data_IF_046898006670
#
_entry.id   IF_046898006670
#
_cell.length_a   1.000
_cell.length_b   1.000
_cell.length_c   1.000
_cell.angle_alpha   90.00
_cell.angle_beta   90.00
_cell.angle_gamma   90.00
#
_symmetry.space_group_name_H-M   'P 1'
#
loop_
_entity.id
_entity.type
_entity.pdbx_description
1 polymer ?
#
# COMPACT_ATOMS: atom_id res chain seq x y z
N UNK A 1 27.18 -6.80 73.59
CA UNK A 1 27.06 -6.77 74.57
C UNK A 1 28.47 -6.17 75.45
N UNK A 2 28.21 -5.70 76.37
CA UNK A 2 29.63 -4.84 76.86
C UNK A 2 29.68 -5.51 78.74
N UNK A 3 30.75 -6.07 78.74
CA UNK A 3 31.19 -6.36 80.37
C UNK A 3 30.59 -5.12 81.22
N UNK A 4 31.57 -4.24 80.89
CA UNK A 4 31.56 -2.69 81.70
C UNK A 4 29.82 -2.51 81.92
N UNK A 5 29.43 -2.39 81.19
CA UNK A 5 27.92 -1.97 81.02
C UNK A 5 26.88 -3.05 81.86
N UNK A 6 27.10 -4.78 82.05
CA UNK A 6 26.67 -4.97 82.59
C UNK A 6 27.14 -5.65 83.91
N UNK A 7 28.21 -5.45 84.10
CA UNK A 7 28.97 -5.04 85.21
C UNK A 7 28.17 -3.93 86.21
N UNK A 8 28.43 -3.29 85.21
CA UNK A 8 27.76 -1.48 86.10
C UNK A 8 26.38 -2.05 86.42
N UNK A 9 25.52 -2.24 85.78
CA UNK A 9 23.78 -2.61 85.89
C UNK A 9 24.06 -3.74 86.90
N UNK A 10 24.74 -4.59 87.15
CA UNK A 10 24.82 -5.30 88.17
C UNK A 10 25.25 -4.96 89.62
N UNK A 11 26.03 -4.35 89.63
CA UNK A 11 26.10 -3.07 90.97
C UNK A 11 24.87 -2.36 91.63
N UNK A 12 24.57 -1.40 90.23
CA UNK A 12 23.77 -0.62 90.87
C UNK A 12 22.49 -1.65 91.52
N UNK A 13 21.90 -2.67 90.53
CA UNK A 13 20.88 -3.24 91.07
C UNK A 13 21.01 -3.84 92.81
N UNK A 14 22.35 -4.85 93.07
CA UNK A 14 22.95 -4.93 93.76
C UNK A 14 22.57 -4.18 94.75
N UNK A 15 23.62 -2.79 94.97
CA UNK A 15 23.47 -1.70 95.68
C UNK A 15 21.54 -0.65 96.07
N UNK A 16 20.76 -1.00 94.85
CA UNK A 16 19.49 -0.94 95.13
C UNK A 16 18.73 -1.76 96.24
N UNK A 17 19.26 -3.12 96.21
CA UNK A 17 18.69 -3.78 97.43
C UNK A 17 19.57 -3.75 98.64
N UNK A 18 20.73 -2.96 98.50
CA UNK A 18 20.86 -2.31 100.02
C UNK A 18 21.86 -3.96 100.15
N UNK A 19 22.48 -4.93 99.72
CA UNK A 19 23.00 -5.80 99.76
C UNK A 19 24.94 -5.70 99.74
N UNK A 20 25.56 -6.14 100.08
CA UNK A 20 27.14 -6.12 100.10
C UNK A 20 27.46 -7.07 99.28
N UNK A 21 28.81 -7.13 98.66
CA UNK A 21 29.04 -7.74 97.75
C UNK A 21 29.68 -9.33 98.28
N UNK A 22 29.45 -9.37 99.20
CA UNK A 22 29.74 -10.55 100.27
C UNK A 22 28.20 -11.09 100.64
N UNK A 23 27.25 -10.67 100.28
CA UNK A 23 25.93 -10.44 100.83
C UNK A 23 25.10 -11.72 99.77
N UNK A 24 25.82 -10.48 98.39
CA UNK A 24 25.18 -11.09 97.39
C UNK A 24 25.50 -12.66 96.43
N UNK A 25 27.21 -12.18 97.46
CA UNK A 25 28.11 -14.06 96.90
C UNK A 25 27.70 -15.05 98.04
N UNK A 26 27.23 -15.08 98.79
CA UNK A 26 26.26 -15.81 99.60
C UNK A 26 25.42 -16.30 99.34
N UNK A 27 24.11 -15.78 98.53
CA UNK A 27 22.98 -15.87 98.12
C UNK A 27 23.19 -16.72 96.94
N UNK A 28 24.25 -16.22 96.05
CA UNK A 28 24.36 -17.09 94.92
C UNK A 28 25.64 -18.46 94.81
N UNK A 29 25.99 -18.55 96.08
CA UNK A 29 27.18 -19.82 96.40
C UNK A 29 28.10 -19.21 95.76
N UNK A 30 28.73 -17.87 95.53
CA UNK A 30 30.03 -17.42 94.88
C UNK A 30 30.70 -16.64 96.13
N UNK A 31 32.09 -16.34 95.84
CA UNK A 31 33.09 -15.37 96.49
C UNK A 31 32.69 -13.96 95.77
N UNK A 32 32.63 -12.94 97.07
CA UNK A 32 32.99 -11.84 97.13
C UNK A 32 33.36 -11.46 95.59
N UNK A 33 34.85 -12.12 95.80
CA UNK A 33 35.71 -11.72 94.29
C UNK A 33 34.92 -11.97 92.81
N UNK A 34 33.97 -12.87 92.95
CA UNK A 34 33.81 -12.94 91.80
C UNK A 34 32.67 -12.15 91.28
N UNK A 35 31.94 -11.87 92.17
CA UNK A 35 30.91 -10.63 92.49
C UNK A 35 31.89 -9.29 91.49
N UNK A 36 32.65 -9.25 92.92
CA UNK A 36 33.78 -7.98 92.40
C UNK A 36 33.83 -7.98 90.59
N UNK A 37 34.33 -9.24 90.64
CA UNK A 37 34.89 -9.01 88.95
C UNK A 37 34.07 -8.73 88.03
N UNK A 38 32.56 -9.46 88.40
CA UNK A 38 31.21 -8.82 87.15
C UNK A 38 30.89 -7.71 87.23
N UNK A 39 30.90 -7.03 88.63
CA UNK A 39 30.48 -5.62 88.54
C UNK A 39 31.82 -4.72 87.84
N UNK A 40 33.42 -5.58 87.78
CA UNK A 40 34.10 -4.54 87.30
C UNK A 40 34.13 -4.76 85.81
N UNK A 41 33.06 -5.87 85.54
CA UNK A 41 33.65 -6.29 83.72
C UNK A 41 34.56 -7.23 83.17
N UNK A 42 35.43 -7.65 84.41
CA UNK A 42 36.36 -8.44 84.30
C UNK A 42 35.72 -9.61 84.13
N UNK A 43 35.13 -10.21 84.76
CA UNK A 43 34.73 -11.53 83.83
C UNK A 43 32.53 -11.60 84.09
N UNK A 44 32.27 -12.41 83.23
CA UNK A 44 30.34 -12.22 83.51
C UNK A 44 30.31 -13.74 84.53
N UNK A 45 29.02 -13.63 85.07
CA UNK A 45 28.64 -15.06 85.67
C UNK A 45 28.04 -15.89 84.36
N UNK A 46 28.27 -17.21 85.47
CA UNK A 46 28.15 -18.34 84.62
C UNK A 46 26.32 -18.21 83.94
N UNK A 47 26.29 -18.75 82.89
CA UNK A 47 25.02 -19.38 82.92
C UNK A 47 23.84 -19.55 83.89
N UNK A 48 24.52 -20.66 84.25
CA UNK A 48 24.46 -21.61 85.64
C UNK A 48 23.63 -20.55 86.63
N UNK A 49 24.20 -19.41 86.22
CA UNK A 49 23.70 -18.65 87.87
C UNK A 49 23.50 -17.40 87.55
N UNK A 50 23.05 -17.24 85.93
CA UNK A 50 22.27 -16.05 85.37
C UNK A 50 20.79 -15.96 85.92
N UNK A 51 19.90 -17.20 85.93
CA UNK A 51 18.40 -17.20 86.60
C UNK A 51 18.69 -17.10 88.01
N UNK A 52 19.36 -17.09 88.73
CA UNK A 52 19.38 -17.13 90.13
C UNK A 52 19.66 -15.63 90.15
N UNK A 53 21.01 -15.03 89.81
CA UNK A 53 21.02 -13.52 89.87
C UNK A 53 20.30 -12.54 89.53
N UNK A 54 19.62 -12.63 88.41
CA UNK A 54 18.27 -12.29 88.11
C UNK A 54 17.38 -12.48 89.15
N UNK A 55 17.33 -13.33 89.98
CA UNK A 55 15.88 -13.63 90.81
C UNK A 55 16.27 -13.12 91.82
N UNK A 56 17.77 -13.04 92.73
CA UNK A 56 18.07 -12.22 93.66
C UNK A 56 18.23 -10.83 94.17
N UNK A 57 18.77 -10.26 92.44
CA UNK A 57 18.12 -8.53 91.69
C UNK A 57 17.07 -8.23 91.79
N UNK A 58 15.91 -8.74 91.42
CA UNK A 58 14.50 -8.93 90.89
C UNK A 58 14.74 -8.19 89.88
N UNK A 59 15.38 -9.03 88.91
CA UNK A 59 15.49 -8.49 87.24
C UNK A 59 14.73 -9.79 86.62
N UNK A 60 14.95 -9.32 85.27
CA UNK A 60 15.01 -10.91 84.34
C UNK A 60 16.74 -11.02 83.37
N UNK A 61 16.64 -12.06 82.97
CA UNK A 61 18.06 -12.41 82.22
C UNK A 61 18.28 -11.71 81.11
N UNK A 62 17.59 -11.19 80.23
CA UNK A 62 17.64 -10.43 79.56
C UNK A 62 18.21 -8.75 79.35
N UNK A 63 17.58 -8.30 80.85
CA UNK A 63 17.83 -6.95 81.09
C UNK A 63 19.27 -7.64 81.74
N UNK A 64 19.39 -8.06 82.30
CA UNK A 64 20.94 -8.18 83.22
C UNK A 64 21.70 -8.26 82.18
N UNK A 65 22.08 -9.16 80.92
CA UNK A 65 22.54 -9.42 79.70
C UNK A 65 22.14 -7.71 79.33
N UNK A 66 21.78 -7.03 79.03
CA UNK A 66 21.59 -5.97 78.32
C UNK A 66 21.44 -6.05 77.17
N UNK A 67 20.19 -7.25 76.86
CA UNK A 67 19.64 -7.29 75.13
C UNK A 67 18.49 -6.74 75.43
N UNK A 68 18.26 -5.41 73.85
CA UNK A 68 17.19 -5.19 73.55
C UNK A 68 16.47 -6.59 72.84
N UNK A 69 15.25 -6.73 72.83
CA UNK A 69 14.50 -7.67 72.47
C UNK A 69 13.71 -6.61 71.13
N UNK A 70 14.87 -7.13 69.90
CA UNK A 70 14.24 -7.47 68.49
C UNK A 70 12.97 -7.43 68.05
N UNK A 71 12.13 -6.69 68.11
CA UNK A 71 10.28 -7.19 67.71
C UNK A 71 10.34 -7.58 66.61
N UNK A 72 9.41 -8.75 66.51
CA UNK A 72 8.65 -9.24 65.54
C UNK A 72 9.04 -8.80 63.97
N UNK A 73 9.31 -9.84 63.21
CA UNK A 73 9.30 -10.14 61.66
C UNK A 73 8.03 -10.05 61.47
N UNK A 74 8.06 -8.94 60.42
CA UNK A 74 6.24 -8.82 59.63
C UNK A 74 6.55 -9.71 58.54
N UNK A 75 6.41 -10.62 59.07
CA UNK A 75 6.56 -11.62 57.85
C UNK A 75 5.40 -11.48 56.84
N UNK A 76 3.86 -10.69 56.91
CA UNK A 76 3.34 -10.84 55.82
C UNK A 76 3.36 -9.19 54.62
N UNK A 77 4.54 -8.26 55.33
CA UNK A 77 4.88 -7.43 54.85
C UNK A 77 6.13 -7.71 53.62
N UNK A 78 6.52 -8.90 53.86
CA UNK A 78 7.78 -9.58 53.48
C UNK A 78 7.02 -9.99 52.42
N UNK A 79 6.28 -11.43 52.50
CA UNK A 79 5.53 -12.21 51.74
C UNK A 79 4.85 -11.16 50.55
N UNK A 80 4.37 -9.68 50.91
CA UNK A 80 3.71 -9.08 50.09
C UNK A 80 4.60 -8.42 49.08
N UNK A 81 5.86 -8.05 49.35
CA UNK A 81 6.86 -7.56 48.87
C UNK A 81 7.45 -8.41 47.75
N UNK A 82 7.61 -9.66 47.93
CA UNK A 82 8.06 -10.77 47.33
C UNK A 82 6.61 -11.00 46.38
N UNK A 83 5.53 -11.27 46.17
CA UNK A 83 4.66 -11.41 45.96
C UNK A 83 4.41 -10.21 44.28
N UNK A 84 4.69 -9.09 45.09
CA UNK A 84 5.11 -7.90 44.07
C UNK A 84 5.88 -8.08 43.04
N UNK A 85 7.29 -8.09 43.81
CA UNK A 85 8.56 -8.91 42.92
C UNK A 85 8.17 -9.76 41.89
N UNK A 86 7.48 -11.31 42.00
CA UNK A 86 7.37 -12.01 41.52
C UNK A 86 6.05 -11.64 40.28
N UNK A 87 4.70 -11.12 40.78
CA UNK A 87 3.96 -10.19 39.75
C UNK A 87 4.50 -9.59 38.91
N UNK A 88 5.72 -8.32 39.16
CA UNK A 88 6.21 -7.78 38.13
C UNK A 88 7.37 -8.44 37.15
N UNK A 89 8.17 -9.23 37.84
CA UNK A 89 8.60 -10.29 36.89
C UNK A 89 7.93 -10.87 35.54
N UNK A 90 6.43 -11.10 36.32
CA UNK A 90 5.50 -12.24 35.21
C UNK A 90 5.27 -11.78 34.32
N UNK A 91 4.43 -9.97 34.73
CA UNK A 91 4.14 -9.36 33.69
C UNK A 91 5.28 -8.74 32.57
N UNK A 92 6.46 -8.87 32.96
CA UNK A 92 7.50 -8.63 32.32
C UNK A 92 7.58 -9.37 31.14
N UNK A 93 7.52 -10.67 31.47
CA UNK A 93 8.02 -11.53 30.79
C UNK A 93 6.69 -11.92 29.99
N UNK A 94 5.43 -11.94 30.56
CA UNK A 94 3.93 -12.17 29.65
C UNK A 94 4.59 -10.80 28.47
N UNK A 95 4.77 -9.79 29.12
CA UNK A 95 4.75 -8.84 27.96
C UNK A 95 5.37 -8.91 26.85
N UNK A 96 6.59 -9.44 27.25
CA UNK A 96 8.19 -9.51 25.82
C UNK A 96 7.55 -10.51 25.46
N UNK A 97 6.72 -11.52 25.40
CA UNK A 97 6.47 -12.35 24.61
C UNK A 97 5.10 -12.06 23.62
N UNK A 98 4.03 -11.57 24.24
CA UNK A 98 3.14 -10.62 23.55
C UNK A 98 3.56 -9.88 22.55
N UNK A 99 4.49 -9.14 22.99
CA UNK A 99 4.49 -7.65 22.27
C UNK A 99 4.78 -8.07 21.09
N UNK A 100 5.86 -9.32 20.48
CA UNK A 100 6.04 -9.10 19.23
C UNK A 100 4.56 -10.10 18.17
N UNK A 101 4.05 -10.63 19.12
CA UNK A 101 3.05 -11.16 18.54
C UNK A 101 2.14 -10.31 17.99
N UNK A 102 1.90 -9.37 18.80
CA UNK A 102 0.82 -7.98 18.59
C UNK A 102 1.56 -7.44 17.21
N UNK A 103 2.56 -7.26 17.41
CA UNK A 103 3.09 -6.61 16.02
C UNK A 103 2.95 -7.21 15.20
N UNK A 104 3.21 -8.71 15.19
CA UNK A 104 3.04 -9.37 14.13
C UNK A 104 1.83 -9.43 13.26
N UNK A 105 1.03 -9.59 14.06
CA UNK A 105 -0.24 -9.80 14.38
C UNK A 105 -1.26 -8.25 13.44
N UNK A 106 -0.33 -6.79 13.77
CA UNK A 106 -0.99 -5.80 13.08
C UNK A 106 -0.05 -5.94 11.98
N UNK A 107 1.12 -6.02 11.68
CA UNK A 107 1.55 -6.43 10.17
C UNK A 107 0.91 -7.58 9.58
N UNK A 108 0.31 -8.51 9.28
CA UNK A 108 -0.49 -9.38 9.12
C UNK A 108 -2.26 -8.41 9.10
N UNK A 109 -2.40 -7.82 9.42
CA UNK A 109 -3.74 -7.27 9.52
C UNK A 109 -4.15 -5.75 8.36
N UNK A 110 -2.32 -5.10 8.50
CA UNK A 110 -1.88 -4.08 7.44
C UNK A 110 -1.87 -4.35 6.18
N UNK A 111 -1.66 -5.78 6.24
CA UNK A 111 -1.62 -6.15 4.26
C UNK A 111 -2.94 -6.61 3.89
N UNK A 112 -3.85 -7.01 5.02
CA UNK A 112 -5.68 -7.19 4.40
C UNK A 112 -6.79 -5.77 4.52
N UNK A 113 -6.25 -5.15 5.59
CA UNK A 113 -7.46 -4.18 5.29
C UNK A 113 -7.48 -3.29 3.97
N UNK A 114 -8.81 -3.47 3.53
CA UNK A 114 -8.68 -2.01 2.12
C UNK A 114 -8.12 -0.95 2.90
N UNK A 115 -7.86 0.14 2.27
CA UNK A 115 -7.57 1.27 2.81
C UNK A 115 -8.07 2.56 1.53
N UNK A 116 -7.95 1.95 0.09
CA UNK A 116 -8.18 2.52 -0.89
C UNK A 116 -7.29 3.05 -1.78
N UNK A 117 -7.43 4.26 -2.54
CA UNK A 117 -6.21 4.60 -3.16
C UNK A 117 -6.52 6.08 -3.36
N UNK A 118 -5.26 6.82 -3.65
CA UNK A 118 -4.88 8.13 -3.82
C UNK A 118 -5.06 8.50 -5.31
N UNK A 119 -5.22 9.69 -5.91
CA UNK A 119 -5.96 10.11 -7.25
C UNK A 119 -4.26 10.94 -7.14
N UNK A 120 -3.20 11.07 -8.27
CA UNK A 120 -1.95 11.52 -7.90
C UNK A 120 -1.67 12.06 -9.15
N UNK A 121 -1.53 13.47 -9.16
CA UNK A 121 -1.03 13.93 -10.94
C UNK A 121 0.63 13.27 -11.12
N UNK A 122 0.37 12.95 -12.33
CA UNK A 122 1.88 12.28 -12.80
C UNK A 122 2.15 13.11 -14.52
N UNK A 123 3.72 13.36 -14.09
CA UNK A 123 4.04 13.83 -16.05
C UNK A 123 3.62 12.59 -16.85
N UNK A 124 3.38 12.68 -18.02
CA UNK A 124 3.18 11.45 -18.73
C UNK A 124 5.13 11.17 -19.49
N UNK A 125 5.46 10.17 -19.56
CA UNK A 125 6.99 10.16 -19.92
C UNK A 125 6.83 10.45 -21.28
N UNK A 126 6.36 10.31 -22.62
CA UNK A 126 6.43 10.99 -23.87
C UNK A 126 6.08 12.39 -23.94
N UNK A 127 5.29 12.86 -23.12
CA UNK A 127 4.56 14.53 -23.28
C UNK A 127 5.01 15.03 -21.35
N UNK A 128 6.11 15.74 -21.53
CA UNK A 128 6.16 16.34 -20.16
C UNK A 128 5.48 17.56 -19.58
N UNK A 129 4.65 18.63 -21.10
CA UNK A 129 3.39 19.23 -20.26
C UNK A 129 1.77 18.10 -20.31
N UNK A 130 2.22 17.12 -19.95
CA UNK A 130 0.77 16.10 -20.61
C UNK A 130 0.45 15.50 -18.96
N UNK A 131 0.00 15.98 -17.92
CA UNK A 131 -0.53 15.08 -17.01
C UNK A 131 -1.44 13.92 -16.75
N UNK A 132 -0.96 12.95 -16.43
CA UNK A 132 -1.83 11.93 -16.19
C UNK A 132 -2.62 11.91 -14.64
N UNK A 133 -4.26 11.32 -14.30
CA UNK A 133 -4.57 10.97 -12.87
C UNK A 133 -4.31 9.34 -12.45
N UNK A 134 -3.50 9.06 -11.76
CA UNK A 134 -2.93 7.94 -11.42
C UNK A 134 -3.93 7.44 -10.38
N UNK A 135 -4.55 6.29 -9.88
CA UNK A 135 -5.01 5.99 -8.83
C UNK A 135 -4.05 5.07 -8.00
N UNK A 136 -3.38 5.61 -7.37
CA UNK A 136 -1.98 4.35 -6.60
C UNK A 136 -2.77 4.51 -4.77
N UNK A 137 -2.90 2.94 -4.73
CA UNK A 137 -3.49 2.33 -3.44
C UNK A 137 -2.29 3.17 -2.21
N UNK A 138 -3.20 3.56 -1.36
CA UNK A 138 -2.87 4.31 0.04
C UNK A 138 -1.75 3.41 0.80
N UNK A 139 -0.61 3.95 1.43
CA UNK A 139 0.73 3.93 1.87
C UNK A 139 1.53 2.57 0.59
N UNK A 140 1.49 3.28 -0.49
CA UNK A 140 2.33 3.45 -1.57
C UNK A 140 3.34 3.98 -1.83
N UNK A 141 4.87 3.89 -2.07
CA UNK A 141 5.96 4.82 -1.96
C UNK A 141 7.10 4.01 -3.46
N UNK A 142 8.32 5.09 -3.76
CA UNK A 142 8.98 4.39 -4.99
C UNK A 142 8.50 4.61 -5.91
N UNK A 143 7.82 5.73 -6.30
CA UNK A 143 7.44 5.58 -7.84
C UNK A 143 8.50 5.52 -9.29
N UNK A 144 8.46 4.37 -9.81
CA UNK A 144 9.17 4.64 -11.29
C UNK A 144 8.46 4.38 -12.33
N UNK A 145 9.02 5.35 -13.21
CA UNK A 145 8.78 5.47 -14.77
C UNK A 145 9.42 5.12 -15.80
N UNK A 146 9.37 4.31 -16.46
CA UNK A 146 9.81 3.96 -17.79
C UNK A 146 8.60 3.45 -18.99
N UNK A 147 9.30 4.45 -20.05
CA UNK A 147 8.46 4.68 -21.34
C UNK A 147 6.90 4.43 -20.98
N UNK A 148 6.17 3.52 -21.27
CA UNK A 148 4.86 3.82 -20.68
C UNK A 148 4.37 3.30 -19.49
N UNK A 149 5.46 2.50 -18.76
CA UNK A 149 5.32 2.04 -17.27
C UNK A 149 5.68 2.47 -16.59
N UNK A 150 4.14 2.08 -15.65
CA UNK A 150 4.45 3.26 -14.46
C UNK A 150 4.58 2.39 -13.00
N UNK A 151 5.23 2.02 -12.09
CA UNK A 151 5.17 1.19 -10.90
C UNK A 151 5.78 2.01 -9.80
N UNK A 152 4.68 1.45 -8.49
CA UNK A 152 5.02 1.97 -7.16
C UNK A 152 4.89 0.52 -5.92
N UNK A 153 5.57 0.65 -5.45
CA UNK A 153 5.96 -0.52 -3.92
C UNK A 153 5.08 0.05 -3.41
N UNK A 154 4.78 -1.38 -2.53
CA UNK A 154 3.74 -1.19 -1.27
C UNK A 154 3.84 -2.46 -0.50
N UNK A 155 4.13 -2.59 1.00
CA UNK A 155 4.09 -3.22 1.84
C UNK A 155 2.74 -4.12 1.96
N UNK A 156 2.05 -3.38 0.88
CA UNK A 156 -0.03 -4.10 1.34
C UNK A 156 0.31 -5.28 0.37
N UNK A 157 -0.84 -6.69 1.14
CA UNK A 157 -1.27 -7.61 0.66
C UNK A 157 -1.57 -7.65 -1.01
N UNK A 158 -0.95 -8.47 -2.12
CA UNK A 158 -0.99 -8.40 -3.65
C UNK A 158 -2.47 -8.43 -3.80
N UNK A 159 -3.38 -9.00 -3.08
CA UNK A 159 -4.99 -9.21 -3.80
C UNK A 159 -5.61 -7.75 -3.43
N UNK A 160 -4.93 -7.19 -2.01
CA UNK A 160 -5.71 -5.81 -1.89
C UNK A 160 -5.33 -4.80 -2.68
N UNK A 161 -3.77 -4.99 -3.29
CA UNK A 161 -3.04 -4.18 -3.95
C UNK A 161 -4.82 -3.65 -5.36
N UNK A 162 -4.52 -5.64 -5.91
CA UNK A 162 -5.40 -5.82 -6.83
C UNK A 162 -6.54 -5.30 -6.72
N UNK A 163 -7.28 -5.27 -5.96
CA UNK A 163 -8.18 -5.09 -5.62
C UNK A 163 -8.18 -3.41 -5.77
N UNK A 164 -7.73 -2.81 -5.06
CA UNK A 164 -7.92 -1.37 -5.24
C UNK A 164 -7.26 -0.56 -6.34
N UNK A 165 -6.21 -1.14 -6.72
CA UNK A 165 -5.93 -0.56 -8.47
C UNK A 165 -7.56 -1.17 -9.59
N UNK A 166 -7.68 -1.70 -9.29
CA UNK A 166 -9.39 -2.36 -10.51
C UNK A 166 -10.29 -1.41 -9.76
N UNK A 167 -10.41 -0.84 -8.58
CA UNK A 167 -11.68 -0.11 -8.30
C UNK A 167 -11.35 0.78 -8.65
N UNK A 168 -9.75 2.06 -8.88
CA UNK A 168 -9.35 3.07 -9.61
C UNK A 168 -10.16 2.92 -11.03
N UNK A 169 -9.88 1.70 -11.86
CA UNK A 169 -9.62 1.55 -13.16
C UNK A 169 -11.27 1.39 -13.62
N UNK A 170 -11.80 0.70 -12.56
CA UNK A 170 -13.53 0.95 -12.52
C UNK A 170 -14.13 2.38 -12.92
N UNK A 171 -13.31 3.28 -12.22
CA UNK A 171 -13.73 5.05 -12.68
C UNK A 171 -13.73 5.70 -13.90
N UNK A 172 -12.87 4.71 -14.78
CA UNK A 172 -12.44 5.12 -15.68
C UNK A 172 -13.26 5.08 -16.87
N UNK A 173 -13.66 5.24 -18.24
CA UNK A 173 -14.26 5.03 -19.59
C UNK A 173 -14.20 3.39 -19.75
N UNK A 174 -14.69 2.36 -20.52
CA UNK A 174 -14.34 1.47 -20.69
C UNK A 174 -14.52 1.26 -22.08
N UNK A 175 -13.63 0.99 -22.72
CA UNK A 175 -13.25 0.85 -24.26
C UNK A 175 -12.93 -0.73 -24.42
N UNK A 176 -13.55 -1.38 -26.17
CA UNK A 176 -13.29 -2.41 -26.10
C UNK A 176 -12.98 -2.50 -27.47
N UNK A 177 -11.83 -3.40 -27.45
CA UNK A 177 -11.64 -4.05 -29.19
C UNK A 177 -10.78 -5.38 -29.21
N UNK A 178 -10.99 -6.45 -30.25
CA UNK A 178 -10.20 -7.39 -30.13
C UNK A 178 -11.04 -8.62 -28.99
N UNK A 179 -11.58 -8.71 -28.43
CA UNK A 179 -12.57 -9.17 -27.07
C UNK A 179 -11.79 -8.29 -26.24
N UNK A 180 -11.27 -7.66 -26.02
CA UNK A 180 -10.38 -6.84 -24.17
C UNK A 180 -11.03 -5.73 -24.27
N UNK A 181 -11.20 -5.67 -23.29
CA UNK A 181 -11.42 -4.41 -22.94
C UNK A 181 -10.57 -3.71 -21.68
N UNK A 182 -10.56 -2.54 -22.32
CA UNK A 182 -8.96 -1.40 -21.53
C UNK A 182 -9.75 -0.24 -21.10
N UNK A 183 -9.15 0.53 -19.91
CA UNK A 183 -9.50 1.77 -19.25
C UNK A 183 -9.40 2.93 -20.13
N UNK A 184 -9.93 3.93 -20.10
CA UNK A 184 -9.95 4.88 -20.81
C UNK A 184 -9.79 6.16 -19.88
N UNK A 185 -8.86 7.23 -19.87
CA UNK A 185 -9.01 8.33 -19.24
C UNK A 185 -9.37 9.10 -19.96
N UNK A 186 -10.83 9.81 -20.61
CA UNK A 186 -10.91 11.14 -21.87
C UNK A 186 -9.92 12.55 -21.19
N UNK A 187 -10.12 12.58 -20.06
CA UNK A 187 -10.04 13.90 -19.55
C UNK A 187 -8.30 14.25 -19.74
N UNK A 188 -7.43 13.01 -19.42
CA UNK A 188 -6.04 12.50 -19.94
C UNK A 188 -5.68 12.27 -21.24
N UNK A 189 -6.91 11.87 -22.08
CA UNK A 189 -6.14 11.12 -23.29
C UNK A 189 -5.36 10.11 -23.28
N UNK A 190 -5.99 9.06 -22.55
CA UNK A 190 -4.86 8.19 -22.16
C UNK A 190 -5.82 6.59 -21.64
N UNK A 191 -4.64 5.44 -22.51
CA UNK A 191 -5.35 4.18 -21.88
C UNK A 191 -4.49 3.59 -21.22
N UNK A 192 -5.35 2.98 -19.98
CA UNK A 192 -4.67 1.73 -19.50
C UNK A 192 -4.81 0.18 -19.95
N UNK A 193 -3.31 0.24 -20.61
CA UNK A 193 -3.86 -1.36 -21.79
C UNK A 193 -3.29 -2.48 -20.32
N UNK A 194 -2.89 -2.20 -19.30
CA UNK A 194 -2.58 -3.48 -18.82
C UNK A 194 -2.06 -2.90 -17.24
N UNK A 195 -2.74 -4.01 -16.20
CA UNK A 195 -1.74 -3.69 -14.76
C UNK A 195 -1.72 -5.15 -14.23
N UNK A 196 -0.49 -5.19 -13.03
CA UNK A 196 -0.13 -5.96 -12.70
C UNK A 196 0.44 -5.63 -11.56
N UNK A 197 0.17 -6.79 -10.49
CA UNK A 197 1.25 -6.70 -9.25
C UNK A 197 1.80 -8.14 -9.11
N UNK A 198 3.30 -7.97 -8.38
CA UNK A 198 4.31 -8.58 -8.38
C UNK A 198 4.94 -8.87 -7.06
N UNK A 199 5.11 -9.28 -7.05
CA UNK A 199 6.03 -9.44 -4.91
C UNK A 199 7.04 -10.64 -5.06
N UNK A 200 7.88 -9.63 -3.54
CA UNK A 200 8.97 -10.78 -3.05
C UNK A 200 8.33 -10.68 -1.47
N UNK A 201 9.58 -11.19 -1.04
CA UNK A 201 9.09 -11.00 0.44
C UNK A 201 9.30 -10.13 1.25
N UNK A 202 9.61 -9.28 0.88
CA UNK A 202 9.37 -7.47 1.28
C UNK A 202 8.52 -6.96 1.23
N UNK A 203 8.46 -6.55 0.03
CA UNK A 203 7.08 -5.80 -0.64
C UNK A 203 6.29 -6.26 -2.02
N UNK A 204 5.12 -5.77 -2.48
CA UNK A 204 4.74 -6.00 -3.41
C UNK A 204 4.70 -4.31 -4.68
N UNK A 205 5.24 -4.84 -5.61
CA UNK A 205 5.22 -4.08 -7.05
C UNK A 205 4.06 -3.70 -8.00
N UNK A 206 3.32 -2.78 -8.00
CA UNK A 206 1.80 -2.82 -8.43
C UNK A 206 2.19 -1.38 -10.10
N UNK A 207 2.30 -2.03 -10.81
CA UNK A 207 2.65 -1.50 -12.13
C UNK A 207 1.53 -1.08 -13.28
N UNK A 208 1.21 -0.45 -13.57
CA UNK A 208 0.30 -0.18 -14.63
C UNK A 208 0.44 0.46 -16.07
N UNK A 209 0.56 -0.36 -17.59
CA UNK A 209 1.20 -0.29 -18.59
C UNK A 209 0.15 0.88 -19.38
N UNK A 210 0.56 2.21 -19.35
CA UNK A 210 -0.34 3.37 -20.12
C UNK A 210 -0.24 3.99 -21.74
N UNK A 211 -0.68 3.74 -22.42
CA UNK A 211 -0.86 4.50 -23.97
C UNK A 211 -1.33 5.82 -24.31
N UNK A 212 -0.85 6.43 -24.98
CA UNK A 212 -1.03 7.69 -25.01
C UNK A 212 -2.79 7.58 -26.17
N UNK A 213 -3.50 8.15 -25.90
CA UNK A 213 -4.62 8.52 -26.47
C UNK A 213 -5.85 7.06 -26.14
N UNK A 214 -6.61 6.78 -26.84
CA UNK A 214 -7.30 6.03 -27.27
C UNK A 214 -6.62 4.79 -28.12
N UNK A 215 -6.38 3.71 -27.21
CA UNK A 215 -5.50 2.49 -27.83
C UNK A 215 -6.26 1.57 -28.60
N UNK A 216 -7.75 1.62 -28.75
CA UNK A 216 -8.66 1.15 -29.57
C UNK A 216 -8.45 1.49 -30.77
N UNK A 217 -8.55 2.54 -30.80
CA UNK A 217 -8.28 3.40 -32.26
C UNK A 217 -6.49 3.67 -32.97
N UNK A 218 -5.68 3.06 -31.91
CA UNK A 218 -4.24 2.72 -32.39
C UNK A 218 -4.38 1.47 -32.77
N UNK A 219 -5.13 0.60 -32.57
CA UNK A 219 -5.13 -0.87 -33.15
C UNK A 219 -5.73 -1.36 -34.55
N UNK A 220 -6.71 -0.04 -34.58
CA UNK A 220 -7.70 -0.22 -36.00
C UNK A 220 -7.13 0.80 -36.68
N UNK A 221 -6.42 1.61 -36.40
CA UNK A 221 -5.43 2.33 -37.65
C UNK A 221 -3.99 1.31 -37.80
N UNK A 222 -3.86 0.97 -37.08
CA UNK A 222 -2.70 0.02 -37.59
C UNK A 222 -3.18 -1.64 -38.48
N UNK A 223 -4.33 -1.69 -38.13
CA UNK A 223 -4.95 -2.81 -38.86
C UNK A 223 -5.53 -2.02 -40.15
N UNK A 224 -5.67 -0.99 -40.53
CA UNK A 224 -6.21 -0.14 -41.51
C UNK A 224 -5.38 0.02 -42.32
N UNK A 225 -4.01 0.58 -41.74
CA UNK A 225 -2.49 0.41 -42.40
C UNK A 225 -2.42 -0.35 -43.43
N UNK A 226 -1.95 -2.07 -42.50
CA UNK A 226 -2.04 -3.04 -43.40
C UNK A 226 -2.81 -3.41 -44.45
N UNK A 227 -4.06 -3.00 -44.49
CA UNK A 227 -4.96 -3.09 -45.60
C UNK A 227 -4.77 -2.17 -46.82
N UNK A 228 -4.57 -1.06 -46.41
CA UNK A 228 -4.74 0.16 -47.12
C UNK A 228 -2.88 1.14 -47.50
N UNK A 229 -2.29 -0.01 -46.75
CA UNK A 229 -1.03 1.22 -46.91
C UNK A 229 -1.09 2.75 -45.78
N UNK A 230 -1.07 3.38 -46.30
CA UNK A 230 -1.18 4.93 -45.76
C UNK A 230 -2.54 5.14 -45.71
N UNK A 231 -2.80 5.21 -44.25
CA UNK A 231 -4.51 5.68 -44.36
C UNK A 231 -4.56 7.11 -44.45
N UNK A 232 -3.65 8.14 -44.78
CA UNK A 232 -4.38 9.37 -45.40
C UNK A 232 -3.55 9.97 -46.62
N UNK A 233 -3.41 8.60 -47.42
CA UNK A 233 -3.25 9.21 -48.80
C UNK A 233 -4.27 8.91 -49.27
N UNK A 234 -4.82 10.23 -50.18
CA UNK A 234 -5.37 10.70 -51.26
C UNK A 234 -5.80 9.26 -51.81
N UNK A 235 -6.86 8.70 -52.00
CA UNK A 235 -6.70 7.47 -53.16
C UNK A 235 -7.85 8.24 -54.90
N UNK A 236 -6.81 8.03 -55.62
CA UNK A 236 -7.04 8.47 -57.30
C UNK A 236 -7.61 7.33 -57.73
N UNK A 237 -8.32 7.64 -59.18
CA UNK A 237 -8.72 6.71 -60.30
C UNK A 237 -7.53 6.42 -60.69
N UNK A 238 -7.14 4.97 -60.90
CA UNK A 238 -6.15 4.17 -61.32
C UNK A 238 -6.31 3.88 -62.45
N UNK A 239 -6.58 5.07 -63.25
CA UNK A 239 -6.52 5.54 -65.02
C UNK A 239 -6.19 6.56 -65.49
N UNK A 240 -5.14 6.34 -66.20
CA UNK A 240 -4.75 7.90 -66.75
C UNK A 240 -5.03 8.65 -68.08
N UNK A 241 -6.04 7.53 -68.75
CA UNK A 241 -7.07 7.72 -70.09
C UNK A 241 -8.45 8.17 -69.57
N UNK A 242 -8.84 7.98 -68.43
CA UNK A 242 -10.39 8.52 -68.09
C UNK A 242 -10.44 9.79 -67.77
N UNK A 243 -11.70 10.16 -68.36
CA UNK A 243 -12.17 11.46 -67.79
C UNK A 243 -12.63 11.81 -66.98
N UNK A 244 -12.60 10.96 -66.05
CA UNK A 244 -13.19 10.66 -64.51
C UNK A 244 -12.05 10.95 -63.43
N UNK A 245 -11.88 11.97 -62.59
CA UNK A 245 -11.09 12.18 -61.61
C UNK A 245 -12.19 12.09 -60.27
N UNK A 246 -11.52 10.64 -59.76
CA UNK A 246 -12.01 10.59 -57.95
C UNK A 246 -11.02 10.65 -57.46
N UNK A 247 -11.47 11.76 -55.81
CA UNK A 247 -10.34 11.37 -54.83
C UNK A 247 -11.36 11.11 -53.87
N UNK A 248 -10.75 10.34 -53.10
CA UNK A 248 -11.59 9.42 -51.72
C UNK A 248 -10.03 9.87 -50.41
N UNK A 249 -10.38 10.67 -49.92
CA UNK A 249 -9.73 11.45 -48.75
C UNK A 249 -10.38 11.29 -47.54
N UNK A 250 -9.63 9.67 -47.01
CA UNK A 250 -9.73 9.30 -45.37
C UNK A 250 -9.05 9.83 -44.23
N UNK A 251 -9.67 10.06 -43.51
CA UNK A 251 -9.61 11.07 -42.04
C UNK A 251 -8.71 9.86 -40.98
N UNK A 252 -7.50 10.69 -40.16
CA UNK A 252 -7.38 10.09 -38.97
C UNK A 252 -8.61 10.78 -38.00
N UNK A 253 -9.19 11.13 -38.51
CA UNK A 253 -10.42 12.07 -37.37
C UNK A 253 -11.94 10.44 -37.13
N UNK A 254 -12.43 10.40 -35.79
CA UNK A 254 -13.48 9.85 -35.80
C UNK A 254 -14.59 11.02 -35.53
N UNK A 255 -15.92 10.70 -35.87
CA UNK A 255 -16.94 11.17 -35.50
C UNK A 255 -17.43 11.11 -34.41
N UNK A 256 -17.76 11.58 -33.46
CA UNK A 256 -17.71 11.66 -31.86
C UNK A 256 -18.91 10.59 -31.84
N UNK A 257 -18.09 9.67 -30.47
CA UNK A 257 -19.31 8.48 -30.02
C UNK A 257 -19.16 7.50 -31.10
N UNK A 258 -18.88 7.50 -32.39
CA UNK A 258 -18.64 6.40 -32.90
C UNK A 258 -17.42 5.83 -33.71
N UNK A 259 -17.09 4.51 -33.75
CA UNK A 259 -15.94 3.79 -34.08
C UNK A 259 -15.82 3.58 -36.21
N UNK A 260 -16.33 4.83 -36.28
CA UNK A 260 -16.42 5.29 -37.85
C UNK A 260 -15.48 6.30 -37.90
N UNK A 261 -14.47 6.74 -39.65
CA UNK A 261 -13.93 7.54 -39.35
C UNK A 261 -14.22 8.24 -41.04
N UNK A 262 -13.91 9.81 -40.52
CA UNK A 262 -14.37 10.56 -41.45
C UNK A 262 -13.84 10.07 -42.80
N UNK A 263 -14.41 10.79 -43.54
CA UNK A 263 -13.89 10.39 -44.91
C UNK A 263 -14.58 11.28 -46.00
N UNK A 264 -14.11 12.18 -47.36
CA UNK A 264 -14.94 13.20 -47.91
C UNK A 264 -14.51 12.68 -49.58
N UNK A 265 -15.49 12.10 -50.15
CA UNK A 265 -15.62 11.94 -51.54
C UNK A 265 -15.59 12.65 -52.58
N UNK A 266 -14.62 13.07 -53.68
CA UNK A 266 -15.05 14.26 -54.55
C UNK A 266 -15.19 13.37 -55.99
N UNK A 267 -15.42 13.81 -56.89
CA UNK A 267 -15.94 12.85 -58.19
C UNK A 267 -16.07 14.27 -59.33
N UNK A 268 -15.64 14.22 -60.02
CA UNK A 268 -15.31 15.53 -61.56
C UNK A 268 -15.20 14.64 -62.42
N UNK A 269 -15.69 14.88 -63.87
CA UNK A 269 -15.85 14.51 -65.13
C UNK A 269 -15.31 16.05 -66.06
N UNK A 270 -14.39 15.38 -67.25
CA UNK A 270 -13.98 16.01 -68.04
C UNK A 270 -12.77 16.84 -67.58
N UNK A 271 -12.48 17.36 -68.54
CA UNK A 271 -11.04 18.65 -69.15
C UNK A 271 -10.76 19.50 -67.91
N UNK A 272 -9.62 19.17 -66.75
CA UNK A 272 -9.36 20.11 -65.66
C UNK A 272 -10.16 19.93 -64.49
N UNK A 273 -11.31 19.01 -64.83
CA UNK A 273 -12.60 18.60 -63.68
C UNK A 273 -13.60 19.56 -63.44
N UNK A 274 -14.03 19.93 -64.89
CA UNK A 274 -15.04 21.11 -65.58
C UNK A 274 -16.05 20.73 -64.84
N UNK A 275 -16.77 19.48 -64.85
CA UNK A 275 -17.77 19.05 -64.23
C UNK A 275 -17.97 18.29 -63.02
N UNK A 276 -18.87 18.61 -62.11
CA UNK A 276 -18.66 18.17 -60.23
C UNK A 276 -19.86 17.08 -60.61
N UNK A 277 -19.36 15.84 -60.50
CA UNK A 277 -20.31 14.54 -60.02
C UNK A 277 -20.79 14.39 -58.68
N UNK A 278 -19.84 14.72 -58.21
CA UNK A 278 -20.42 14.81 -56.87
C UNK A 278 -19.12 15.25 -56.17
N UNK A 279 -19.47 15.68 -54.99
CA UNK A 279 -18.75 16.42 -53.99
C UNK A 279 -19.58 16.22 -52.23
N UNK A 280 -19.02 14.78 -51.06
CA UNK A 280 -19.80 14.36 -50.65
C UNK A 280 -18.74 14.35 -49.08
N UNK A 281 -19.15 14.33 -48.02
CA UNK A 281 -18.79 13.97 -46.76
C UNK A 281 -19.41 12.94 -46.19
N UNK A 282 -18.55 12.23 -45.42
CA UNK A 282 -19.20 11.02 -44.75
C UNK A 282 -18.33 10.50 -43.77
N UNK A 283 -18.63 9.28 -43.21
CA UNK A 283 -18.00 8.46 -42.55
C UNK A 283 -17.48 6.92 -43.49
N UNK A 284 -16.52 6.48 -42.83
CA UNK A 284 -16.19 5.15 -43.21
C UNK A 284 -15.73 4.06 -42.20
N UNK A 285 -15.48 2.71 -42.69
CA UNK A 285 -14.99 1.87 -42.07
C UNK A 285 -14.79 0.97 -42.94
N UNK A 286 -13.77 0.14 -42.19
CA UNK A 286 -13.03 -1.40 -42.94
C UNK A 286 -13.78 -2.94 -42.36
N UNK A 287 -14.44 -3.37 -43.21
CA UNK A 287 -14.91 -4.19 -42.86
C UNK A 287 -14.43 -5.97 -43.12
N UNK A 288 -13.70 -6.39 -43.06
CA UNK A 288 -12.72 -7.82 -43.53
C UNK A 288 -12.10 -7.40 -44.53
N UNK A 289 -12.25 -7.62 -45.86
CA UNK A 289 -11.28 -6.99 -46.96
C UNK A 289 -12.74 -5.96 -47.91
N UNK A 290 -13.24 -5.11 -47.07
CA UNK A 290 -14.13 -4.51 -47.48
C UNK A 290 -14.07 -2.87 -47.04
N UNK A 291 -14.29 -1.95 -47.64
CA UNK A 291 -14.09 -0.24 -46.95
C UNK A 291 -15.76 -0.14 -46.83
N UNK A 292 -16.49 0.39 -46.27
CA UNK A 292 -17.66 0.98 -46.63
C UNK A 292 -17.87 2.34 -46.39
N UNK A 293 -18.27 3.08 -47.55
CA UNK A 293 -18.40 4.87 -47.05
C UNK A 293 -19.91 4.92 -47.18
N UNK A 294 -19.90 5.66 -45.81
CA UNK A 294 -21.58 6.38 -45.58
C UNK A 294 -21.52 7.85 -45.71
N UNK A 295 -22.12 8.05 -46.46
CA UNK A 295 -22.08 9.69 -47.01
C UNK A 295 -23.05 10.09 -45.77
N UNK A 296 -22.98 10.69 -45.06
CA UNK A 296 -23.80 12.16 -44.55
C UNK A 296 -24.16 13.02 -44.92
N UNK A 297 -23.52 13.51 -45.44
CA UNK A 297 -23.80 15.02 -46.46
C UNK A 297 -23.42 14.52 -47.79
N UNK A 298 -24.17 15.21 -48.69
CA UNK A 298 -23.77 15.83 -50.05
C UNK A 298 -24.07 17.15 -50.45
N UNK A 299 -22.80 17.97 -50.45
CA UNK A 299 -23.01 19.23 -50.72
C UNK A 299 -22.84 19.73 -51.90
N UNK A 300 -22.83 18.68 -53.40
CA UNK A 300 -22.98 19.29 -54.59
C UNK A 300 -23.03 17.60 -55.19
N UNK A 301 -23.93 17.77 -56.23
CA UNK A 301 -24.46 16.58 -56.97
C UNK A 301 -25.21 17.14 -58.55
N UNK A 302 -24.57 16.26 -59.31
CA UNK A 302 -25.34 16.68 -60.93
C UNK A 302 -26.61 16.17 -60.99
N UNK A 303 -27.10 17.10 -61.27
CA UNK A 303 -29.03 16.59 -61.86
C UNK A 303 -28.91 15.43 -62.71
N UNK A 304 -29.60 14.71 -61.70
CA UNK A 304 -29.84 13.29 -62.93
C UNK A 304 -28.80 12.43 -62.48
N UNK A 305 -27.79 12.31 -61.58
CA UNK A 305 -27.27 11.15 -61.11
C UNK A 305 -27.74 10.77 -59.58
N UNK A 306 -27.39 9.07 -59.91
CA UNK A 306 -28.68 8.88 -58.41
C UNK A 306 -27.23 8.74 -57.59
N UNK A 307 -27.17 9.13 -56.80
CA UNK A 307 -26.31 8.99 -55.45
C UNK A 307 -26.35 7.98 -54.66
N UNK A 308 -25.95 6.42 -54.38
CA UNK A 308 -26.12 5.89 -53.15
C UNK A 308 -25.89 6.51 -52.00
N UNK A 309 -26.41 6.02 -50.69
CA UNK A 309 -26.02 6.63 -49.39
C UNK A 309 -25.33 5.91 -48.85
N UNK A 310 -24.90 4.55 -49.17
CA UNK A 310 -23.50 3.95 -49.16
C UNK A 310 -22.56 3.46 -50.51
N UNK A 311 -21.36 3.56 -50.28
CA UNK A 311 -21.13 3.11 -51.53
C UNK A 311 -20.01 1.91 -50.56
N UNK A 312 -19.71 0.74 -50.91
CA UNK A 312 -18.57 -0.39 -50.84
C UNK A 312 -17.71 -0.58 -51.69
N UNK A 313 -16.09 -0.83 -51.46
CA UNK A 313 -14.81 -0.64 -52.45
C UNK A 313 -14.36 -2.18 -51.52
N UNK A 314 -14.33 -3.43 -52.45
CA UNK A 314 -13.10 -4.44 -51.82
C UNK A 314 -11.54 -4.09 -52.16
N UNK A 315 -11.46 -4.53 -51.05
CA UNK A 315 -10.18 -3.85 -51.31
C UNK A 315 -8.58 -5.39 -51.29
N UNK A 316 -8.04 -4.98 -53.01
CA UNK A 316 -7.11 -5.73 -53.13
C UNK A 316 -6.25 -5.15 -53.61
N UNK A 317 -4.91 -5.78 -53.17
CA UNK A 317 -3.53 -5.48 -53.34
C UNK A 317 -3.46 -4.00 -53.20
N UNK A 318 -4.19 -3.71 -52.16
CA UNK A 318 -4.14 -1.63 -51.18
C UNK A 318 -4.83 -1.39 -52.24
N UNK A 319 -5.51 -1.28 -53.24
CA UNK A 319 -6.33 -0.82 -54.24
C UNK A 319 -7.80 -0.83 -53.25
N UNK A 320 -8.89 0.44 -53.81
CA UNK A 320 -10.05 0.26 -53.32
C UNK A 320 -11.17 0.11 -54.94
N UNK A 321 -11.79 -1.14 -54.94
CA UNK A 321 -12.56 -1.46 -55.90
C UNK A 321 -14.16 -1.21 -55.55
N UNK A 322 -14.71 -0.26 -56.48
CA UNK A 322 -16.25 0.15 -55.82
C UNK A 322 -16.67 -1.16 -56.57
N UNK A 323 -17.59 -1.78 -55.82
CA UNK A 323 -18.36 -3.03 -56.23
C UNK A 323 -19.66 -2.45 -56.79
N UNK A 324 -21.07 -1.34 -56.66
CA UNK A 324 -21.86 -1.23 -56.95
C UNK A 324 -21.62 0.28 -57.69
N UNK A 325 -21.20 0.05 -59.20
CA UNK A 325 -20.85 1.11 -59.72
C UNK A 325 -21.80 1.83 -60.25
N UNK A 326 -21.98 3.31 -59.68
CA UNK A 326 -23.43 4.16 -59.90
C UNK A 326 -22.49 5.09 -61.07
N UNK A 327 -21.40 4.73 -61.30
CA UNK A 327 -20.82 5.71 -62.37
C UNK A 327 -20.67 4.95 -63.42
N UNK A 328 -21.30 3.80 -63.98
CA UNK A 328 -21.14 3.16 -65.36
C UNK A 328 -21.40 3.66 -66.47
N UNK A 329 -21.80 5.15 -66.55
CA UNK A 329 -22.37 5.86 -67.43
C UNK A 329 -21.05 6.47 -67.71
N UNK A 330 -20.32 6.77 -66.98
CA UNK A 330 -19.11 7.31 -67.31
C UNK A 330 -17.60 6.69 -67.27
N UNK A 331 -17.56 5.82 -66.79
CA UNK A 331 -16.54 4.55 -66.61
C UNK A 331 -16.78 3.27 -66.06
N UNK A 332 -16.69 1.90 -66.89
CA UNK A 332 -17.02 1.20 -66.36
C UNK A 332 -16.40 0.04 -65.33
N UNK A 333 -14.92 0.47 -64.53
CA UNK A 333 -14.48 0.28 -63.10
C UNK A 333 -14.04 1.10 -62.80
N UNK A 334 -14.30 1.27 -61.51
CA UNK A 334 -13.61 2.47 -60.43
C UNK A 334 -13.00 1.23 -59.54
N UNK A 335 -11.55 1.65 -59.88
CA UNK A 335 -10.32 1.31 -59.07
C UNK A 335 -9.69 1.87 -58.48
N UNK A 336 -9.48 2.60 -57.24
CA UNK A 336 -8.98 3.89 -56.66
C UNK A 336 -7.59 3.14 -56.05
N UNK A 337 -6.40 3.75 -55.82
CA UNK A 337 -4.98 3.16 -55.82
C UNK A 337 -4.41 4.36 -54.43
#
# INVERSE_FOLDING_TARGET
MDNNKIGKFIASLRKEKGLTQQELGAKLFVTDKAVSKWERGLSLPDISLLEKLATELGTDIYSILQIEQKNHVDVEKILNEERRKLKKQVIKKTILIMLPFFIILSVVLFKLIPFGYDVIPIRYTHNEDKLIHLGIPKFSWHMESYEDSYSYKSFRGQNILKSEMKNYLNTLEHIACNDTTYYYDSDADVTVVNYSVTGNIFYNTASYNIKNGNYCDQLQIKEYKEKLGMLNTIRTLNDEESELSIYFIPSLKKEDGCNKWLASLKIYYGDDESTVLEVSNGTFEIKEDELVYYRTEISEQKSGLEIPNVSTFVIKDKNLILKENYLDDYEKGIILK
#
